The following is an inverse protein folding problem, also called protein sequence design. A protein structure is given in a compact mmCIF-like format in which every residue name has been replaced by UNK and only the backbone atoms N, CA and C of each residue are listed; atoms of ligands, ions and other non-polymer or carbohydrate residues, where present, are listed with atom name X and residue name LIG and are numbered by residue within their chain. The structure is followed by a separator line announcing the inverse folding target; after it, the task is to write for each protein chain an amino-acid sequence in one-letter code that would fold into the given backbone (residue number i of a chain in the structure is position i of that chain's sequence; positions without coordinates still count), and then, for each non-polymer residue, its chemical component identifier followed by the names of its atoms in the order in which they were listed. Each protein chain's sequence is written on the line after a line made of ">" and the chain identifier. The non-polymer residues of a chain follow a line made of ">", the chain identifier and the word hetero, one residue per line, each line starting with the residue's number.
data_IF_395373024205
#
_entry.id   IF_395373024205
#
_cell.length_a   1.000
_cell.length_b   1.000
_cell.length_c   1.000
_cell.angle_alpha   90.00
_cell.angle_beta   90.00
_cell.angle_gamma   90.00
#
_symmetry.space_group_name_H-M   'P 1'
#
loop_
_entity.id
_entity.type
_entity.pdbx_description
1 polymer ?
#
# COMPACT_ATOMS: atom_id res chain seq x y z
N UNK A 1 -22.74 -28.25 2.87
CA UNK A 1 -22.04 -27.78 1.67
C UNK A 1 -21.83 -26.58 1.83
N UNK A 2 -22.26 -25.79 1.80
CA UNK A 2 -22.80 -24.28 1.80
C UNK A 2 -21.51 -23.78 3.16
N UNK A 3 -21.44 -24.69 4.50
CA UNK A 3 -20.73 -23.82 5.18
C UNK A 3 -19.04 -24.00 4.43
N UNK A 4 -18.34 -25.17 3.87
CA UNK A 4 -17.01 -25.17 3.48
C UNK A 4 -16.93 -23.83 2.68
N UNK A 5 -17.87 -23.80 1.82
CA UNK A 5 -17.52 -22.08 0.91
C UNK A 5 -17.75 -20.75 1.13
N UNK A 6 -18.48 -21.30 2.47
CA UNK A 6 -18.35 -19.41 3.25
C UNK A 6 -16.83 -19.68 3.80
N UNK A 7 -17.01 -20.88 4.91
CA UNK A 7 -15.25 -20.80 5.46
C UNK A 7 -14.40 -20.14 4.80
N UNK A 8 -14.07 -21.03 3.34
CA UNK A 8 -13.32 -21.08 2.30
C UNK A 8 -12.74 -19.34 1.99
N UNK A 9 -13.75 -18.71 1.59
CA UNK A 9 -14.28 -17.44 1.20
C UNK A 9 -13.74 -16.36 2.71
N UNK A 10 -14.14 -16.37 3.76
CA UNK A 10 -13.84 -16.07 5.21
C UNK A 10 -12.33 -16.04 5.28
N UNK A 11 -11.75 -17.11 4.92
CA UNK A 11 -10.15 -17.47 5.23
C UNK A 11 -9.60 -16.68 3.92
N UNK A 12 -9.96 -16.98 2.95
CA UNK A 12 -9.02 -15.90 1.78
C UNK A 12 -9.04 -14.71 2.27
N UNK A 13 -10.11 -14.59 2.36
CA UNK A 13 -10.56 -13.00 2.68
C UNK A 13 -9.25 -12.42 4.09
N UNK A 14 -9.14 -13.59 4.80
CA UNK A 14 -8.50 -12.69 5.94
C UNK A 14 -6.59 -13.01 5.63
N UNK A 15 -6.86 -14.29 5.17
CA UNK A 15 -5.53 -14.38 4.65
C UNK A 15 -4.92 -12.57 3.96
N UNK A 16 -5.81 -12.11 2.80
CA UNK A 16 -5.26 -10.89 2.06
C UNK A 16 -5.48 -9.69 2.79
N UNK A 17 -6.49 -10.00 3.80
CA UNK A 17 -6.22 -9.17 4.85
C UNK A 17 -5.19 -8.80 5.78
N UNK A 18 -4.48 -9.87 6.50
CA UNK A 18 -3.59 -10.08 7.26
C UNK A 18 -1.93 -9.91 6.78
N UNK A 19 -1.89 -10.49 5.13
CA UNK A 19 -0.50 -10.15 4.33
C UNK A 19 -0.70 -8.50 3.80
N UNK A 20 -1.50 -8.14 4.04
CA UNK A 20 -1.59 -6.41 3.65
C UNK A 20 -1.22 -6.19 4.28
N UNK A 21 -1.88 -6.20 5.88
CA UNK A 21 -1.69 -5.33 7.15
C UNK A 21 -0.29 -5.58 7.49
N UNK A 22 0.47 -7.21 7.61
CA UNK A 22 2.00 -7.46 7.75
C UNK A 22 2.75 -6.66 6.95
N UNK A 23 2.60 -6.41 4.95
CA UNK A 23 3.60 -6.09 4.73
C UNK A 23 3.37 -4.27 5.56
N UNK A 24 2.05 -3.77 5.78
CA UNK A 24 2.12 -2.07 5.76
C UNK A 24 2.85 -1.85 7.41
N UNK A 25 2.05 -2.68 8.40
CA UNK A 25 3.02 -2.88 9.26
C UNK A 25 4.50 -2.97 9.33
N UNK A 26 4.82 -4.00 8.14
CA UNK A 26 6.80 -4.60 7.91
C UNK A 26 7.44 -3.03 7.85
N UNK A 27 6.49 -2.24 6.69
CA UNK A 27 7.35 -1.22 6.66
C UNK A 27 7.35 -0.19 7.41
N UNK A 28 6.59 0.28 8.44
CA UNK A 28 6.38 1.44 9.22
C UNK A 28 7.05 1.02 10.22
N UNK A 29 7.73 -0.71 10.34
CA UNK A 29 8.55 -1.03 11.43
C UNK A 29 10.30 -0.94 11.24
N UNK A 30 10.59 -1.08 9.75
CA UNK A 30 11.40 -1.03 9.39
C UNK A 30 11.91 0.48 8.53
N UNK A 31 10.95 1.26 8.32
CA UNK A 31 11.03 2.19 7.54
C UNK A 31 10.23 3.03 8.22
N UNK A 32 10.55 4.40 9.14
CA UNK A 32 9.62 4.98 10.55
C UNK A 32 9.27 6.04 9.65
N UNK A 33 8.04 6.61 10.15
CA UNK A 33 7.67 7.92 9.49
C UNK A 33 8.25 8.99 9.92
N UNK A 34 8.44 10.17 9.46
CA UNK A 34 8.99 11.46 10.32
C UNK A 34 7.81 11.51 11.43
N UNK A 35 8.78 12.26 12.32
CA UNK A 35 8.31 12.88 13.61
C UNK A 35 7.11 13.65 13.44
N UNK A 36 5.84 14.03 13.93
CA UNK A 36 4.99 15.06 13.77
C UNK A 36 5.55 15.87 15.06
N UNK A 37 6.02 17.42 14.91
CA UNK A 37 5.98 18.28 15.65
C UNK A 37 4.91 18.92 16.78
N UNK A 38 5.55 18.70 18.03
CA UNK A 38 4.35 18.90 18.60
C UNK A 38 4.21 20.38 18.82
N UNK A 39 3.11 20.92 19.02
CA UNK A 39 2.23 22.58 19.44
C UNK A 39 2.83 22.90 20.62
N UNK A 40 4.24 23.68 20.50
CA UNK A 40 4.77 24.61 21.47
C UNK A 40 3.42 25.08 22.81
N UNK A 41 3.54 24.77 23.67
CA UNK A 41 3.04 24.50 25.55
C UNK A 41 2.64 26.34 25.19
N UNK A 42 3.52 27.12 25.21
CA UNK A 42 3.67 28.00 25.44
C UNK A 42 2.88 29.17 24.12
N UNK A 43 2.34 28.48 23.33
CA UNK A 43 1.42 29.32 22.48
C UNK A 43 -0.14 28.90 23.01
N UNK A 44 -0.35 28.12 23.55
CA UNK A 44 -1.45 27.51 24.60
C UNK A 44 -2.33 29.02 25.01
N UNK A 45 -1.81 30.11 25.89
CA UNK A 45 -1.75 30.80 26.03
C UNK A 45 -1.46 32.41 25.91
N UNK A 46 -2.27 32.09 24.29
CA UNK A 46 -1.96 33.89 23.67
C UNK A 46 -2.98 34.64 23.90
N UNK A 47 -2.76 35.61 25.10
CA UNK A 47 -3.86 36.98 25.17
C UNK A 47 -4.20 37.65 23.83
N UNK A 48 -4.41 39.26 23.38
CA UNK A 48 -5.04 39.40 22.62
C UNK A 48 -3.95 40.33 21.41
N UNK A 49 -2.71 39.97 21.84
CA UNK A 49 -1.75 40.34 21.20
C UNK A 49 -0.30 39.06 21.80
N UNK A 50 0.23 38.18 20.82
CA UNK A 50 1.27 37.33 20.79
C UNK A 50 2.58 38.88 21.15
N UNK A 51 3.37 38.20 21.83
CA UNK A 51 5.04 38.24 22.64
C UNK A 51 5.86 38.21 21.34
N UNK A 52 7.03 38.66 21.22
CA UNK A 52 7.92 38.67 20.48
C UNK A 52 8.09 37.26 20.46
N UNK A 53 8.55 36.93 21.62
CA UNK A 53 8.94 35.11 21.83
C UNK A 53 7.98 34.44 21.54
N UNK A 54 6.44 34.82 21.84
CA UNK A 54 5.68 33.64 21.02
C UNK A 54 5.73 33.71 19.88
N UNK A 55 5.92 34.69 18.75
CA UNK A 55 5.76 34.82 17.24
C UNK A 55 7.53 34.50 16.89
N UNK A 56 8.32 34.39 17.63
CA UNK A 56 9.81 33.67 17.48
C UNK A 56 9.18 31.70 17.49
N UNK A 57 9.21 31.37 18.49
CA UNK A 57 8.29 29.76 18.77
C UNK A 57 7.29 29.81 17.69
N UNK A 58 6.01 30.86 17.44
CA UNK A 58 5.20 30.06 16.38
C UNK A 58 6.12 30.08 14.65
N UNK A 59 6.74 30.85 14.46
CA UNK A 59 7.76 30.94 13.33
C UNK A 59 8.78 29.62 13.31
N UNK A 60 9.36 29.12 14.12
CA UNK A 60 9.71 28.15 14.41
C UNK A 60 9.18 26.86 13.96
N UNK A 61 7.86 26.64 14.87
CA UNK A 61 6.96 25.63 14.29
C UNK A 61 6.51 25.76 13.04
N UNK A 62 6.31 26.63 12.66
CA UNK A 62 5.82 26.84 11.04
C UNK A 62 7.02 26.38 9.94
N UNK A 63 8.22 26.67 10.38
CA UNK A 63 9.33 25.66 9.98
C UNK A 63 9.39 24.17 9.95
N UNK A 64 9.41 24.14 11.07
CA UNK A 64 9.69 22.70 11.69
C UNK A 64 8.42 21.17 10.77
N UNK A 65 7.21 22.18 11.24
CA UNK A 65 5.81 21.83 10.53
C UNK A 65 6.03 21.85 8.51
N UNK A 66 7.00 22.75 7.73
CA UNK A 66 7.41 22.33 6.60
C UNK A 66 8.18 21.69 6.27
N UNK A 67 9.30 21.39 7.10
CA UNK A 67 10.05 20.48 7.14
C UNK A 67 9.84 19.18 7.12
N UNK A 68 9.01 18.94 8.39
CA UNK A 68 7.99 18.03 8.20
C UNK A 68 7.46 17.47 7.03
N UNK A 69 6.47 17.78 6.58
CA UNK A 69 5.47 17.84 5.55
C UNK A 69 6.42 17.60 4.29
N UNK A 70 7.75 17.93 4.23
CA UNK A 70 8.84 17.55 2.69
C UNK A 70 9.39 16.36 3.49
N UNK A 71 9.49 16.33 4.49
CA UNK A 71 10.23 14.41 4.61
C UNK A 71 8.94 13.61 4.37
N UNK A 72 7.45 14.40 4.98
CA UNK A 72 6.24 12.90 4.84
C UNK A 72 5.82 12.97 3.43
N UNK A 73 6.41 13.76 2.27
CA UNK A 73 5.85 13.58 0.85
C UNK A 73 6.93 12.46 0.50
N UNK A 74 8.16 12.63 0.98
CA UNK A 74 9.81 11.32 0.48
C UNK A 74 8.97 10.16 0.85
N UNK A 75 8.83 10.09 2.38
CA UNK A 75 8.50 9.20 3.02
C UNK A 75 7.42 8.19 2.39
N UNK A 76 6.15 9.04 1.84
CA UNK A 76 4.98 8.20 1.55
C UNK A 76 5.43 7.88 -0.04
N UNK A 77 6.68 8.61 -0.87
CA UNK A 77 6.82 8.09 -2.23
C UNK A 77 7.59 6.86 -2.08
N UNK A 78 8.50 6.67 -0.91
CA UNK A 78 9.48 5.35 -0.76
C UNK A 78 8.16 4.46 -0.11
N UNK A 79 7.56 4.43 0.79
CA UNK A 79 6.84 3.78 1.16
C UNK A 79 5.46 2.90 0.31
N UNK A 80 5.33 3.99 -1.16
CA UNK A 80 4.48 3.40 -2.11
C UNK A 80 5.55 2.65 -3.08
N UNK A 81 6.97 3.27 -3.58
CA UNK A 81 7.38 2.10 -4.14
C UNK A 81 7.54 0.63 -3.32
N UNK A 82 8.26 0.61 -1.99
CA UNK A 82 8.34 -0.62 -1.45
C UNK A 82 7.12 -1.69 -1.74
N UNK A 83 5.88 -0.79 -1.10
CA UNK A 83 4.29 -1.72 -0.99
C UNK A 83 4.23 -1.82 -2.45
N UNK A 84 4.30 -1.82 -3.57
CA UNK A 84 3.81 -1.91 -5.12
C UNK A 84 5.01 -2.89 -5.24
N UNK A 85 6.44 -2.52 -5.25
CA UNK A 85 7.35 -4.06 -5.40
C UNK A 85 7.04 -4.94 -4.73
N UNK A 86 6.57 -5.26 -3.38
CA UNK A 86 6.46 -6.37 -2.42
C UNK A 86 4.74 -6.65 -3.36
N UNK A 87 3.82 -6.36 -3.70
CA UNK A 87 2.57 -6.65 -4.25
C UNK A 87 3.00 -7.18 -5.88
N UNK A 88 3.48 -6.52 -6.55
CA UNK A 88 3.92 -7.62 -7.58
C UNK A 88 4.47 -8.63 -7.43
N UNK A 89 5.61 -8.96 -6.64
CA UNK A 89 6.08 -10.10 -6.19
C UNK A 89 5.20 -11.21 -5.71
N UNK A 90 4.12 -10.88 -4.52
CA UNK A 90 3.22 -11.27 -3.96
C UNK A 90 2.60 -11.86 -4.83
N UNK A 91 2.05 -10.90 -5.72
CA UNK A 91 1.14 -11.51 -6.83
C UNK A 91 1.77 -12.64 -7.90
N UNK A 92 3.02 -12.37 -8.75
CA UNK A 92 3.84 -13.41 -8.97
C UNK A 92 4.18 -14.65 -8.67
N UNK A 93 4.47 -14.84 -7.03
CA UNK A 93 3.83 -16.00 -5.89
C UNK A 93 2.74 -16.25 -6.29
N UNK A 94 1.63 -15.65 -6.16
CA UNK A 94 0.03 -16.07 -6.13
C UNK A 94 0.33 -17.39 -7.64
N UNK A 95 0.56 -16.84 -8.43
CA UNK A 95 0.19 -17.31 -9.70
C UNK A 95 1.31 -18.77 -9.94
N UNK A 96 2.35 -18.59 -9.33
CA UNK A 96 3.22 -19.81 -9.51
C UNK A 96 2.90 -20.82 -8.17
N UNK A 97 2.21 -20.49 -7.42
CA UNK A 97 1.63 -21.63 -5.98
C UNK A 97 0.34 -21.81 -6.88
N UNK A 98 -0.18 -21.87 -7.53
CA UNK A 98 -1.85 -21.34 -7.91
C UNK A 98 -2.24 -23.33 -8.08
N UNK A 99 -1.40 -24.09 -8.78
CA UNK A 99 -1.33 -25.68 -8.87
C UNK A 99 -1.26 -26.46 -7.55
N UNK A 100 -0.90 -25.80 -6.79
CA UNK A 100 -0.72 -26.65 -5.56
C UNK A 100 -1.76 -26.72 -4.31
N UNK A 101 -2.10 -25.38 -3.94
CA UNK A 101 -2.86 -24.95 -3.22
C UNK A 101 -3.84 -24.14 -3.73
N UNK A 102 -5.24 -24.09 -4.54
CA UNK A 102 -5.73 -22.95 -4.91
C UNK A 102 -6.36 -21.86 -3.92
N UNK A 103 -7.08 -22.42 -2.64
CA UNK A 103 -7.48 -21.21 -1.80
C UNK A 103 -6.67 -20.59 -1.17
N UNK A 104 -5.47 -20.94 -0.69
CA UNK A 104 -3.93 -20.20 -0.58
C UNK A 104 -3.93 -19.30 -1.28
N UNK A 105 -3.55 -19.85 -2.50
CA UNK A 105 -2.97 -18.92 -3.75
C UNK A 105 -4.40 -17.75 -3.93
N UNK A 106 -5.56 -18.11 -4.11
CA UNK A 106 -6.33 -16.92 -3.79
C UNK A 106 -6.60 -15.71 -2.66
N UNK A 107 -6.34 -16.59 -1.68
CA UNK A 107 -5.39 -15.30 -0.45
C UNK A 107 -4.56 -14.06 -0.21
N UNK A 108 -3.52 -15.26 -0.96
CA UNK A 108 -2.30 -14.86 -1.36
C UNK A 108 -2.40 -13.73 -2.40
N UNK A 109 -3.37 -13.91 -3.34
CA UNK A 109 -3.18 -12.60 -4.15
C UNK A 109 -4.16 -12.07 -3.80
N UNK A 110 -4.83 -11.72 -3.24
CA UNK A 110 -5.95 -10.88 -2.29
C UNK A 110 -5.12 -10.19 -1.74
N UNK A 111 -4.28 -10.82 -1.35
CA UNK A 111 -3.29 -9.59 -0.09
C UNK A 111 -2.48 -9.04 -1.19
N UNK A 112 -1.91 -9.34 -2.50
CA UNK A 112 -1.24 -8.99 -3.09
C UNK A 112 -2.07 -7.80 -3.68
N UNK A 113 -3.26 -7.78 -4.01
CA UNK A 113 -4.13 -6.86 -4.45
C UNK A 113 -4.30 -5.46 -3.33
N UNK A 114 -4.60 -5.99 -2.10
CA UNK A 114 -4.88 -4.79 -1.04
C UNK A 114 -3.80 -3.78 -0.80
N UNK A 115 -2.57 -5.04 -1.03
CA UNK A 115 -0.96 -3.83 -0.94
C UNK A 115 -0.86 -2.97 -2.37
N UNK A 116 -1.11 -3.59 -3.23
CA UNK A 116 -1.21 -2.51 -4.54
C UNK A 116 -2.00 -1.66 -4.44
N UNK A 117 -3.33 -1.51 -4.07
CA UNK A 117 -4.13 -0.52 -3.64
C UNK A 117 -3.54 0.61 -2.72
N UNK A 118 -3.21 -0.13 -1.07
CA UNK A 118 -2.12 0.22 -0.09
C UNK A 118 -1.40 1.71 -0.94
N UNK A 119 0.27 0.57 -1.55
CA UNK A 119 0.92 1.56 -2.46
C UNK A 119 0.12 2.80 -3.02
N UNK A 120 -0.33 1.90 -4.06
CA UNK A 120 -1.13 3.19 -4.60
C UNK A 120 -2.16 4.91 -3.91
N UNK A 121 -2.25 4.29 -2.53
CA UNK A 121 -3.14 5.00 -1.64
C UNK A 121 -1.94 6.28 -1.13
N UNK A 122 -1.37 5.56 -0.91
CA UNK A 122 0.32 6.04 0.03
C UNK A 122 0.79 7.29 -1.17
N UNK A 123 0.44 6.73 -2.67
CA UNK A 123 1.39 8.07 -3.76
C UNK A 123 0.24 9.05 -3.77
N UNK A 124 -0.97 8.87 -3.39
CA UNK A 124 -1.66 9.81 -3.75
C UNK A 124 -1.46 11.40 -2.55
N UNK A 125 -0.64 10.39 -1.37
CA UNK A 125 -0.53 11.28 -0.11
C UNK A 125 1.30 11.87 -0.45
N UNK A 126 1.25 12.30 -1.36
CA UNK A 126 3.16 12.53 -2.08
C UNK A 126 2.65 14.53 -2.93
N UNK A 127 1.39 14.41 -3.00
CA UNK A 127 0.98 16.02 -3.50
C UNK A 127 1.16 15.99 -5.33
N UNK A 128 2.42 15.19 -5.79
CA UNK A 128 2.85 15.29 -6.53
C UNK A 128 2.00 14.09 -7.91
N UNK A 129 1.56 15.17 -8.93
CA UNK A 129 0.37 14.54 -10.23
C UNK A 129 1.20 13.73 -10.93
N UNK A 130 2.32 13.78 -11.07
CA UNK A 130 3.18 13.05 -12.30
C UNK A 130 3.49 11.92 -10.88
N UNK A 131 4.12 11.93 -10.31
CA UNK A 131 3.85 10.58 -9.61
C UNK A 131 2.81 9.94 -9.16
N UNK A 132 1.65 10.02 -8.94
CA UNK A 132 0.49 9.18 -9.06
C UNK A 132 -0.29 8.89 -10.41
N UNK A 133 0.42 9.69 -10.90
CA UNK A 133 0.03 9.21 -12.53
C UNK A 133 0.50 7.75 -12.69
N UNK A 134 1.91 8.43 -12.83
CA UNK A 134 3.25 6.96 -13.05
C UNK A 134 2.54 5.44 -12.08
N UNK A 135 2.27 5.83 -10.45
CA UNK A 135 1.60 4.60 -10.12
C UNK A 135 0.73 4.13 -10.13
N UNK A 136 -0.34 4.48 -10.63
CA UNK A 136 -1.86 4.11 -10.98
C UNK A 136 -1.26 3.43 -12.77
N UNK A 137 -0.56 4.06 -13.00
CA UNK A 137 -0.12 3.30 -14.32
C UNK A 137 0.24 1.56 -14.59
N UNK A 138 1.42 1.37 -13.30
CA UNK A 138 2.30 1.11 -13.31
C UNK A 138 1.30 -0.27 -12.74
N UNK A 139 0.40 0.18 -11.85
CA UNK A 139 -0.51 -0.57 -11.07
C UNK A 139 -1.79 -1.36 -12.11
N UNK A 140 -2.16 -0.55 -12.73
CA UNK A 140 -3.02 -0.76 -13.80
C UNK A 140 -2.17 -1.88 -14.75
N UNK A 141 -0.62 -1.51 -15.02
CA UNK A 141 0.05 -2.54 -16.53
C UNK A 141 -0.30 -3.98 -15.52
N UNK A 142 0.42 -3.77 -14.02
CA UNK A 142 0.11 -4.77 -13.35
C UNK A 142 -0.78 -5.83 -12.96
N UNK A 143 -1.58 -5.50 -13.11
CA UNK A 143 -3.01 -5.88 -12.90
C UNK A 143 -3.33 -6.74 -14.14
N UNK A 144 -3.61 -5.95 -15.09
CA UNK A 144 -3.92 -5.94 -16.54
C UNK A 144 -2.56 -7.57 -16.80
N UNK A 145 -1.52 -7.55 -16.82
CA UNK A 145 -0.41 -8.53 -17.19
C UNK A 145 -0.82 -9.99 -16.05
N UNK A 146 -0.97 -9.67 -14.99
CA UNK A 146 -1.06 -10.54 -14.01
C UNK A 146 -2.78 -11.54 -14.13
N UNK A 147 -3.22 -10.76 -14.77
CA UNK A 147 -4.99 -11.02 -14.87
C UNK A 147 -5.11 -12.02 -16.24
N UNK A 148 -4.68 -11.39 -17.55
CA UNK A 148 -4.15 -12.03 -18.39
C UNK A 148 -3.43 -13.86 -18.42
N UNK A 149 -1.97 -13.40 -17.61
CA UNK A 149 -1.99 -14.74 -17.69
C UNK A 149 -2.57 -15.75 -16.21
N UNK A 150 -3.33 -15.17 -15.48
CA UNK A 150 -4.43 -16.23 -14.71
C UNK A 150 -5.62 -16.21 -15.43
N UNK A 151 -5.74 -15.37 -15.95
CA UNK A 151 -7.31 -16.22 -16.68
C UNK A 151 -7.10 -16.48 -18.17
N UNK A 152 -6.27 -16.17 -18.78
CA UNK A 152 -6.01 -16.16 -19.96
C UNK A 152 -5.36 -17.96 -20.53
N UNK A 153 -3.69 -17.74 -20.50
CA UNK A 153 -3.13 -18.58 -20.18
C UNK A 153 -3.67 -20.50 -19.52
N UNK A 154 -4.54 -20.40 -18.40
CA UNK A 154 -4.89 -21.30 -17.87
C UNK A 154 -5.72 -21.92 -18.73
N UNK A 155 -6.37 -21.02 -20.03
CA UNK A 155 -7.63 -21.99 -20.34
C UNK A 155 -6.88 -22.85 -21.85
N UNK A 156 -5.91 -22.16 -22.15
CA UNK A 156 -5.19 -22.40 -23.50
C UNK A 156 -4.87 -23.87 -23.47
N UNK A 157 -4.26 -24.21 -22.32
CA UNK A 157 -3.08 -25.21 -22.26
C UNK A 157 -4.70 -26.39 -21.88
N UNK A 158 -5.77 -26.30 -21.65
CA UNK A 158 -6.61 -27.06 -21.30
C UNK A 158 -7.17 -27.37 -23.23
N UNK A 159 -7.05 -27.13 -23.83
CA UNK A 159 -7.36 -27.14 -25.18
C UNK A 159 -6.95 -27.55 -25.68
N UNK A 160 -5.42 -28.36 -26.13
CA UNK A 160 -4.20 -28.82 -26.54
C UNK A 160 -4.37 -29.96 -26.05
N UNK A 161 -4.74 -30.49 -24.95
CA UNK A 161 -4.90 -31.70 -23.70
C UNK A 161 -6.23 -32.41 -24.73
N UNK A 162 -6.96 -31.98 -25.59
CA UNK A 162 -8.33 -32.44 -25.79
C UNK A 162 -7.97 -33.07 -27.51
N UNK A 163 -7.21 -32.41 -27.65
CA UNK A 163 -6.51 -32.63 -29.20
C UNK A 163 -5.61 -33.67 -29.27
N UNK A 164 -5.31 -34.45 -28.49
CA UNK A 164 -4.70 -36.13 -28.37
C UNK A 164 -4.81 -36.92 -28.13
#
# INVERSE_FOLDING_TARGET
>A
MEDNKVLKLVYTFFVGILLATFIGVGINTFYEPPQYPEYPSALNAVGEKMTAEQTAIMNQYDSDMADYNDKMVVYNRIVSIIALAFAVVILAVSIAFENRIKFLSDGVMLGGLFTLIYGIGRGFATDDSKYIFVTVTVGLAVVIYLGYHRFVSGHAQKSDAKTK
#
